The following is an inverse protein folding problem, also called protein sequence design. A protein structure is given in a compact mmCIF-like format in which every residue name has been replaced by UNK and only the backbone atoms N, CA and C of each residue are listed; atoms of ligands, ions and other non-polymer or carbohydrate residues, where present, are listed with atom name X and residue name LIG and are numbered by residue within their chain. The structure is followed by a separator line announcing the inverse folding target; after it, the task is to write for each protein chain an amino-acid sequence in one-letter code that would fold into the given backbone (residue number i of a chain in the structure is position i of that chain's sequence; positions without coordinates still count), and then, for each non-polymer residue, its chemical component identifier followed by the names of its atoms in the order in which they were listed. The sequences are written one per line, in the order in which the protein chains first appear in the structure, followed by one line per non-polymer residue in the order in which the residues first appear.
data_IF_665317147659
#
_entry.id   IF_665317147659
#
_cell.length_a   1.000
_cell.length_b   1.000
_cell.length_c   1.000
_cell.angle_alpha   90.00
_cell.angle_beta   90.00
_cell.angle_gamma   90.00
#
_symmetry.space_group_name_H-M   'P 1'
#
loop_
_entity.id
_entity.type
_entity.pdbx_description
1 polymer ?
#
# COMPACT_ATOMS: atom_id res chain seq x y z
N UNK A 1 -19.15 -28.05 -40.18
CA UNK A 1 -18.83 -26.65 -39.91
C UNK A 1 -18.22 -26.22 -39.03
N UNK A 2 -17.89 -27.71 -38.05
CA UNK A 2 -17.02 -27.65 -37.21
C UNK A 2 -15.40 -27.33 -36.84
N UNK A 3 -14.73 -27.12 -37.96
CA UNK A 3 -13.52 -27.05 -38.13
C UNK A 3 -12.99 -25.76 -38.27
N UNK A 4 -13.95 -24.63 -38.74
CA UNK A 4 -13.46 -23.80 -39.11
C UNK A 4 -13.51 -22.76 -37.69
N UNK A 5 -13.76 -22.75 -36.82
CA UNK A 5 -13.90 -22.66 -35.45
C UNK A 5 -12.87 -22.68 -34.93
N UNK A 6 -12.24 -24.23 -34.91
CA UNK A 6 -10.69 -24.53 -34.41
C UNK A 6 -9.80 -23.84 -34.79
N UNK A 7 -9.63 -23.72 -36.63
CA UNK A 7 -8.67 -22.62 -37.04
C UNK A 7 -8.62 -21.21 -36.46
N UNK A 8 -9.78 -21.08 -36.22
CA UNK A 8 -9.55 -19.53 -35.96
C UNK A 8 -8.91 -19.27 -34.48
N UNK A 9 -8.95 -20.13 -33.90
CA UNK A 9 -8.41 -20.07 -32.51
C UNK A 9 -6.63 -20.37 -32.42
N UNK A 10 -6.30 -20.87 -33.06
CA UNK A 10 -4.85 -21.35 -33.39
C UNK A 10 -3.89 -20.26 -33.83
N UNK A 11 -4.72 -19.66 -34.98
CA UNK A 11 -4.41 -18.45 -35.52
C UNK A 11 -4.11 -17.19 -34.23
N UNK A 12 -4.93 -16.86 -33.29
CA UNK A 12 -4.68 -15.67 -32.52
C UNK A 12 -3.80 -16.28 -31.46
N UNK A 13 -3.61 -17.74 -31.51
CA UNK A 13 -2.59 -18.24 -30.44
C UNK A 13 -1.04 -18.15 -30.89
N UNK A 14 -0.98 -18.44 -32.38
CA UNK A 14 0.83 -17.92 -32.83
C UNK A 14 0.66 -16.89 -33.20
N UNK A 15 0.30 -15.23 -32.99
CA UNK A 15 0.64 -14.34 -33.16
C UNK A 15 1.16 -13.70 -31.90
N UNK A 16 1.18 -13.98 -30.61
CA UNK A 16 1.85 -13.61 -29.27
C UNK A 16 3.32 -14.04 -28.93
N UNK A 17 3.83 -14.78 -29.59
CA UNK A 17 4.68 -15.30 -29.42
C UNK A 17 5.54 -14.77 -30.18
N UNK A 18 5.54 -13.83 -31.12
CA UNK A 18 6.54 -12.92 -31.97
C UNK A 18 7.23 -11.69 -31.15
N UNK A 19 6.59 -11.43 -30.35
CA UNK A 19 7.07 -10.33 -29.34
C UNK A 19 8.33 -10.21 -28.44
N UNK A 20 8.55 -11.32 -28.58
CA UNK A 20 10.44 -11.37 -27.66
C UNK A 20 11.31 -12.23 -28.05
N UNK A 21 12.20 -11.72 -29.35
CA UNK A 21 13.26 -11.86 -29.80
C UNK A 21 14.36 -10.74 -30.70
N UNK A 22 14.74 -10.13 -29.56
CA UNK A 22 15.92 -9.18 -30.42
C UNK A 22 17.23 -9.90 -30.44
N UNK A 23 17.73 -11.32 -31.17
CA UNK A 23 19.18 -11.67 -30.83
C UNK A 23 19.74 -10.77 -31.83
N UNK A 24 20.75 -9.93 -31.74
CA UNK A 24 21.97 -8.86 -32.17
C UNK A 24 23.06 -9.95 -32.53
N UNK A 25 23.28 -10.34 -33.17
CA UNK A 25 24.60 -11.13 -33.55
C UNK A 25 25.26 -10.24 -34.20
N UNK A 26 26.55 -10.08 -33.80
CA UNK A 26 28.06 -10.11 -34.63
C UNK A 26 28.85 -8.85 -34.99
N UNK A 27 29.77 -8.23 -34.77
CA UNK A 27 30.56 -7.40 -35.25
C UNK A 27 32.40 -6.98 -34.32
N UNK A 28 33.26 -7.84 -34.41
CA UNK A 28 34.44 -7.88 -34.23
C UNK A 28 34.67 -6.47 -35.38
N UNK A 29 35.08 -5.30 -33.79
CA UNK A 29 35.93 -4.49 -34.69
C UNK A 29 36.92 -4.26 -33.49
N UNK A 30 38.46 -4.31 -33.35
CA UNK A 30 39.35 -3.66 -33.05
C UNK A 30 38.99 -2.18 -32.35
N UNK A 31 38.78 -1.64 -31.39
CA UNK A 31 39.29 -0.07 -30.71
C UNK A 31 40.09 -0.02 -29.37
N UNK A 32 40.84 0.32 -29.68
CA UNK A 32 41.78 0.61 -28.70
C UNK A 32 41.42 1.40 -27.32
N UNK A 33 41.75 0.49 -26.59
CA UNK A 33 41.72 0.89 -24.94
C UNK A 33 42.26 2.22 -24.51
N UNK A 34 41.32 2.84 -24.79
CA UNK A 34 41.76 4.32 -23.56
C UNK A 34 40.97 4.64 -22.37
N UNK A 35 41.75 4.33 -21.13
CA UNK A 35 41.78 4.28 -20.19
C UNK A 35 41.88 5.86 -19.91
N UNK A 36 40.50 5.74 -19.63
CA UNK A 36 40.10 7.34 -19.28
C UNK A 36 40.04 7.04 -17.98
N UNK A 37 40.41 8.01 -16.98
CA UNK A 37 40.29 7.57 -15.21
C UNK A 37 39.22 8.56 -15.22
N UNK A 38 38.17 8.20 -14.84
CA UNK A 38 36.92 8.82 -14.74
C UNK A 38 37.31 9.05 -12.72
N UNK A 39 37.45 9.90 -12.54
CA UNK A 39 37.68 10.32 -11.59
C UNK A 39 35.76 10.02 -10.43
N UNK A 40 35.90 9.31 -9.33
CA UNK A 40 34.82 9.30 -8.56
C UNK A 40 34.07 10.31 -8.07
N UNK A 41 33.00 10.72 -8.39
CA UNK A 41 32.44 12.01 -8.45
C UNK A 41 31.90 12.01 -6.65
N UNK A 42 32.94 12.92 -6.19
CA UNK A 42 33.21 13.16 -4.77
C UNK A 42 31.86 12.98 -3.45
N UNK A 43 31.44 11.82 -2.87
CA UNK A 43 30.55 11.43 -2.54
C UNK A 43 29.88 13.29 -1.34
N UNK A 44 29.14 14.06 -1.93
CA UNK A 44 28.00 14.52 -1.40
C UNK A 44 27.74 14.45 -0.33
N UNK A 45 28.28 14.66 1.17
CA UNK A 45 27.45 14.37 2.62
C UNK A 45 25.95 14.37 2.16
N UNK A 46 25.10 13.72 2.54
CA UNK A 46 23.73 13.93 2.83
C UNK A 46 23.37 15.15 4.01
N UNK A 47 22.36 15.64 3.38
CA UNK A 47 22.03 16.83 4.23
C UNK A 47 21.41 16.24 5.81
N UNK A 48 22.23 16.95 6.54
CA UNK A 48 22.07 16.33 8.02
C UNK A 48 20.44 17.05 8.41
N UNK A 49 19.80 16.29 8.06
CA UNK A 49 18.06 16.40 8.57
C UNK A 49 18.38 16.46 10.31
N UNK A 50 17.95 18.07 10.67
CA UNK A 50 17.66 18.15 11.76
C UNK A 50 16.36 18.08 12.25
N UNK A 51 16.02 16.40 13.22
CA UNK A 51 14.70 15.81 13.37
C UNK A 51 14.13 16.90 13.74
N UNK A 52 12.97 17.13 13.25
CA UNK A 52 12.17 18.18 13.50
C UNK A 52 11.73 17.71 15.26
N UNK A 53 11.73 18.67 16.64
CA UNK A 53 10.89 18.02 17.74
C UNK A 53 9.88 17.53 17.74
N UNK A 54 9.79 16.25 18.39
CA UNK A 54 9.66 14.97 18.60
C UNK A 54 8.43 15.51 18.80
N UNK A 55 6.98 15.88 17.79
CA UNK A 55 5.59 15.74 18.96
C UNK A 55 5.12 14.47 19.46
N UNK A 56 3.80 14.76 19.79
CA UNK A 56 2.74 13.63 20.10
C UNK A 56 2.91 12.78 19.34
N UNK A 57 2.74 11.35 19.53
CA UNK A 57 2.11 10.51 18.32
C UNK A 57 1.09 10.34 17.66
N UNK A 58 1.43 9.86 16.56
CA UNK A 58 0.04 10.56 15.81
C UNK A 58 -0.80 8.69 15.93
N UNK A 59 -1.63 8.95 16.51
CA UNK A 59 -3.39 7.97 16.67
C UNK A 59 -3.82 7.63 15.30
N UNK A 60 -4.18 6.99 14.84
CA UNK A 60 -5.04 6.12 14.34
C UNK A 60 -5.91 4.99 14.66
N UNK A 61 -7.47 5.20 14.49
CA UNK A 61 -8.10 4.26 14.55
C UNK A 61 -8.42 3.39 13.54
N UNK A 62 -8.49 2.12 13.22
CA UNK A 62 -8.96 0.97 12.07
C UNK A 62 -10.38 0.52 12.75
N UNK A 63 -11.70 1.54 12.03
CA UNK A 63 -12.78 0.94 11.99
C UNK A 63 -13.38 -0.17 11.29
N UNK A 64 -13.40 -1.21 11.78
CA UNK A 64 -13.64 -2.80 10.64
C UNK A 64 -14.74 -3.22 10.91
N UNK A 65 -15.68 -4.00 10.28
CA UNK A 65 -16.67 -5.31 10.58
C UNK A 65 -16.27 -6.28 11.36
N UNK A 66 -15.58 -5.81 12.64
CA UNK A 66 -15.33 -7.17 13.04
C UNK A 66 -16.17 -8.15 14.24
N UNK A 67 -17.27 -7.61 13.77
CA UNK A 67 -18.68 -8.04 14.34
C UNK A 67 -19.97 -8.56 13.27
N UNK A 68 -20.92 -8.91 13.19
CA UNK A 68 -21.97 -8.99 12.27
C UNK A 68 -21.98 -9.60 11.38
N UNK A 69 -22.63 -9.31 9.90
CA UNK A 69 -22.54 -10.33 8.59
C UNK A 69 -21.44 -10.41 7.68
N UNK A 70 -20.66 -9.47 8.41
CA UNK A 70 -19.33 -9.13 7.56
C UNK A 70 -18.31 -9.22 8.61
N UNK A 71 -18.30 -10.04 9.71
CA UNK A 71 -17.20 -10.21 10.72
C UNK A 71 -16.47 -11.26 9.73
N UNK A 72 -16.43 -11.91 8.72
CA UNK A 72 -15.11 -12.75 7.93
C UNK A 72 -14.48 -12.06 7.29
N UNK A 73 -14.86 -10.78 7.14
CA UNK A 73 -13.68 -9.88 5.99
C UNK A 73 -13.33 -8.87 7.08
N UNK A 74 -13.90 -8.48 8.07
CA UNK A 74 -13.45 -7.35 8.53
C UNK A 74 -11.71 -7.63 9.16
N UNK A 75 -11.44 -8.85 9.86
CA UNK A 75 -10.06 -8.75 10.45
C UNK A 75 -8.94 -8.97 8.77
N UNK A 76 -9.47 -9.34 7.47
CA UNK A 76 -8.27 -9.40 6.49
C UNK A 76 -8.10 -7.49 6.07
N UNK A 77 -9.28 -7.00 6.54
CA UNK A 77 -9.31 -5.31 6.36
C UNK A 77 -8.54 -4.98 6.98
N UNK A 78 -8.52 -5.27 8.17
CA UNK A 78 -7.76 -4.56 9.84
C UNK A 78 -6.53 -4.87 9.60
N UNK A 79 -6.12 -6.26 9.69
CA UNK A 79 -4.85 -6.50 8.71
C UNK A 79 -3.50 -5.74 8.13
N UNK A 80 -4.74 -5.19 6.95
CA UNK A 80 -3.83 -4.24 5.96
C UNK A 80 -3.83 -2.88 6.72
N UNK A 81 -4.26 -2.58 7.56
CA UNK A 81 -4.54 -0.84 8.12
C UNK A 81 -2.81 -1.47 9.44
N UNK A 82 -3.27 -2.47 10.10
CA UNK A 82 -1.97 -2.80 10.91
C UNK A 82 -0.74 -2.72 10.49
N UNK A 83 -0.51 -3.78 8.97
CA UNK A 83 0.08 -3.60 8.61
C UNK A 83 1.06 -2.98 7.66
N UNK A 84 0.36 -1.74 7.20
CA UNK A 84 0.51 -0.19 6.40
C UNK A 84 1.37 0.90 7.86
N UNK A 85 0.61 0.16 9.19
CA UNK A 85 1.33 1.20 10.51
C UNK A 85 2.09 0.69 10.79
N UNK A 86 2.78 -1.00 10.42
CA UNK A 86 4.06 -1.55 11.00
C UNK A 86 5.30 -0.78 9.93
N UNK A 87 4.99 -1.17 8.90
CA UNK A 87 5.67 -0.37 7.54
C UNK A 87 5.89 0.99 7.85
N UNK A 88 5.05 1.73 8.22
CA UNK A 88 5.61 3.74 8.54
C UNK A 88 6.49 3.27 9.93
N UNK A 89 6.50 2.56 10.79
CA UNK A 89 7.01 2.58 12.30
C UNK A 89 8.24 1.93 12.17
N UNK A 90 8.56 0.89 10.98
CA UNK A 90 9.60 0.40 10.48
C UNK A 90 10.51 1.33 9.50
N UNK A 91 10.18 2.44 9.21
CA UNK A 91 10.72 3.43 8.67
C UNK A 91 11.38 4.67 9.12
N UNK A 92 10.86 4.69 10.76
CA UNK A 92 11.02 5.30 11.66
C UNK A 92 10.10 6.41 12.06
N UNK A 93 8.67 5.80 11.49
CA UNK A 93 7.31 6.73 12.29
C UNK A 93 6.91 7.74 11.46
N UNK A 94 6.26 8.68 11.84
CA UNK A 94 5.84 10.04 11.24
C UNK A 94 6.75 10.97 13.05
N UNK A 95 7.56 12.05 11.83
CA UNK A 95 8.33 12.74 12.66
C UNK A 95 9.02 12.23 13.94
N UNK A 96 9.87 11.07 13.44
CA UNK A 96 10.56 10.43 14.21
C UNK A 96 9.92 9.65 15.71
N UNK A 97 8.17 9.63 15.75
CA UNK A 97 7.27 8.96 16.17
C UNK A 97 6.76 7.73 15.90
N UNK A 98 6.80 6.31 16.46
CA UNK A 98 5.88 5.47 16.16
C UNK A 98 4.50 5.69 16.22
N UNK A 99 3.66 5.72 14.94
CA UNK A 99 2.14 5.34 14.83
C UNK A 99 1.54 4.62 15.59
N UNK A 100 0.60 4.84 16.60
CA UNK A 100 -0.36 4.01 17.12
C UNK A 100 -1.60 3.64 16.43
N UNK A 101 -1.99 2.92 16.66
CA UNK A 101 -2.70 2.11 15.82
C UNK A 101 -4.20 1.65 17.16
N UNK A 102 -5.15 2.37 16.81
CA UNK A 102 -6.35 1.80 18.02
C UNK A 102 -7.04 0.71 16.95
N UNK A 103 -7.74 -0.55 17.12
CA UNK A 103 -9.09 -1.01 16.20
C UNK A 103 -10.20 -0.77 17.26
N UNK A 104 -11.00 -0.71 16.52
CA UNK A 104 -12.75 -0.20 16.58
C UNK A 104 -13.64 -1.09 15.57
N UNK A 105 -14.92 -1.60 16.55
CA UNK A 105 -15.50 -2.38 15.58
C UNK A 105 -16.97 -1.66 14.81
N UNK A 106 -17.08 -2.19 14.10
CA UNK A 106 -18.12 -1.20 13.32
C UNK A 106 -19.02 -2.33 13.14
N UNK A 107 -19.19 -2.97 13.21
CA UNK A 107 -20.26 -4.19 12.95
C UNK A 107 -20.63 -4.10 11.61
N UNK A 108 -20.24 -3.21 10.57
CA UNK A 108 -21.25 -2.83 9.23
C UNK A 108 -22.64 -2.30 10.00
N UNK A 109 -22.87 -1.71 11.07
CA UNK A 109 -23.98 -1.17 11.68
C UNK A 109 -23.71 0.45 12.26
N UNK A 110 -25.03 0.99 11.82
CA UNK A 110 -24.68 2.58 12.34
C UNK A 110 -24.45 2.87 13.48
N UNK A 111 -25.38 2.65 14.51
CA UNK A 111 -25.13 2.95 15.71
C UNK A 111 -24.27 2.02 16.30
N UNK A 112 -23.73 0.81 16.50
CA UNK A 112 -22.43 0.21 16.54
C UNK A 112 -21.23 1.15 15.80
N UNK A 113 -21.03 1.75 15.01
CA UNK A 113 -19.94 2.31 14.58
C UNK A 113 -19.69 3.80 15.23
N UNK A 114 -20.98 4.81 15.20
CA UNK A 114 -20.89 5.47 16.33
C UNK A 114 -20.25 5.50 17.35
N UNK A 115 -21.06 4.23 17.81
CA UNK A 115 -20.39 4.24 19.61
C UNK A 115 -18.92 3.61 19.70
N UNK A 116 -18.17 2.97 18.62
CA UNK A 116 -16.88 2.86 18.47
C UNK A 116 -16.30 4.02 17.82
N UNK A 117 -16.78 4.74 17.12
CA UNK A 117 -15.93 5.81 16.81
C UNK A 117 -16.31 6.97 18.06
N UNK A 118 -16.92 6.91 18.90
CA UNK A 118 -17.08 7.89 20.32
C UNK A 118 -15.80 7.53 21.12
N UNK A 119 -15.77 5.90 21.17
CA UNK A 119 -14.87 5.64 21.64
C UNK A 119 -13.11 5.68 21.79
N UNK A 120 -13.12 5.61 20.12
CA UNK A 120 -11.77 5.62 19.35
C UNK A 120 -11.49 6.96 19.37
N UNK A 121 -12.49 8.38 19.29
CA UNK A 121 -12.03 9.13 19.58
C UNK A 121 -11.82 10.00 20.69
N UNK A 122 -11.94 9.36 22.09
CA UNK A 122 -12.05 9.67 23.52
C UNK A 122 -10.52 8.90 23.77
N UNK A 123 -10.06 7.66 23.32
CA UNK A 123 -8.67 7.08 23.28
C UNK A 123 -7.85 7.93 22.61
N UNK A 124 -8.03 9.42 21.67
CA UNK A 124 -7.18 9.88 21.13
C UNK A 124 -6.71 9.91 19.95
N UNK A 125 -7.70 9.12 19.12
CA UNK A 125 -7.76 8.98 17.76
C UNK A 125 -7.96 10.26 17.18
N UNK A 126 -6.82 10.41 15.86
CA UNK A 126 -6.75 12.04 15.28
C UNK A 126 -7.18 11.34 13.75
N UNK A 127 -7.26 10.21 13.16
CA UNK A 127 -8.15 10.25 11.96
C UNK A 127 -8.45 8.33 12.04
N UNK A 128 -9.37 8.25 11.22
CA UNK A 128 -10.52 6.54 11.28
C UNK A 128 -9.47 6.11 9.70
N UNK A 129 -9.59 4.87 9.42
CA UNK A 129 -9.54 4.23 8.47
C UNK A 129 -10.36 3.34 8.56
N UNK A 130 -11.44 3.26 8.06
CA UNK A 130 -13.21 2.69 7.48
C UNK A 130 -14.05 3.76 7.73
N UNK A 131 -15.45 2.83 7.51
CA UNK A 131 -15.86 2.15 8.16
C UNK A 131 -15.96 0.69 7.71
N UNK A 132 -15.35 0.34 6.23
CA UNK A 132 -15.77 -0.89 5.32
C UNK A 132 -16.79 -0.63 4.70
N UNK A 133 -18.24 -0.41 5.31
CA UNK A 133 -19.80 -0.12 4.68
C UNK A 133 -20.42 1.58 4.29
N UNK A 134 -21.07 1.37 2.98
CA UNK A 134 -21.19 2.85 2.90
C UNK A 134 -22.49 3.39 3.53
N UNK A 135 -23.05 2.77 4.45
CA UNK A 135 -24.40 2.91 5.76
C UNK A 135 -23.75 3.56 6.61
N UNK A 136 -22.93 2.42 6.99
CA UNK A 136 -21.91 2.51 8.33
C UNK A 136 -21.08 4.23 7.91
N UNK A 137 -20.22 4.16 7.07
CA UNK A 137 -19.42 5.46 6.39
C UNK A 137 -20.43 6.72 6.40
N UNK A 138 -21.64 6.73 6.18
CA UNK A 138 -22.85 7.86 6.32
C UNK A 138 -23.15 8.01 7.38
N UNK A 139 -23.31 7.05 8.62
CA UNK A 139 -23.57 7.46 9.74
C UNK A 139 -22.55 7.90 10.68
N UNK A 140 -21.30 8.21 10.28
CA UNK A 140 -20.20 8.91 10.94
C UNK A 140 -19.55 10.00 10.42
N UNK A 141 -20.00 10.06 9.17
CA UNK A 141 -19.29 11.26 8.61
C UNK A 141 -19.76 12.75 9.71
N UNK A 142 -20.82 12.78 10.17
CA UNK A 142 -21.23 14.22 10.77
C UNK A 142 -20.79 14.53 12.15
N UNK A 143 -20.38 13.41 12.88
CA UNK A 143 -19.45 13.33 13.79
C UNK A 143 -18.07 13.94 14.34
#
# INVERSE_FOLDING_TARGET
MRNRKALALFAVLALVAAACGGSGSGGSDDVEEVVETTEAPATTAAPTTTAAPAGDPLVLASLMPLSGDLASLGPGIALGAALAVQQINAAGGINGQDVVLIEGDSGCDGAVALTSLNDVIAQGAQGVMGAACSGTSLAILDT
#
